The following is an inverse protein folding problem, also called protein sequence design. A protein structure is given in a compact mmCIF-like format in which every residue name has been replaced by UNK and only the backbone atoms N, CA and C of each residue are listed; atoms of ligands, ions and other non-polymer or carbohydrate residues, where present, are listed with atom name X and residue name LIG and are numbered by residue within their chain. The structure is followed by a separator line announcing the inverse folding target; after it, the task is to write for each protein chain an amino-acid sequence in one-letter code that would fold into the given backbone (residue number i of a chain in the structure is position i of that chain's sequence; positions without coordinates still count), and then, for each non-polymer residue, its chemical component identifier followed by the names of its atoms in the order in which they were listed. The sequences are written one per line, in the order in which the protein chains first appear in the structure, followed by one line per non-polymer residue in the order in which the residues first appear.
data_IF_760464497795
#
_entry.id   IF_760464497795
#
_cell.length_a   1.000
_cell.length_b   1.000
_cell.length_c   1.000
_cell.angle_alpha   90.00
_cell.angle_beta   90.00
_cell.angle_gamma   90.00
#
_symmetry.space_group_name_H-M   'P 1'
#
loop_
_entity.id
_entity.type
_entity.pdbx_description
1 polymer ?
#
# COMPACT_ATOMS: atom_id res chain seq x y z
N UNK A 1 -54.13 12.10 -57.58
CA UNK A 1 -53.12 11.05 -56.63
C UNK A 1 -51.68 11.45 -57.03
N UNK A 2 -51.25 12.90 -56.21
CA UNK A 2 -49.80 13.30 -56.81
C UNK A 2 -49.36 11.93 -56.20
N UNK A 3 -47.63 12.41 -57.32
CA UNK A 3 -46.76 11.43 -56.66
C UNK A 3 -46.21 12.09 -55.36
N UNK A 4 -46.40 13.03 -54.59
CA UNK A 4 -46.27 13.44 -52.96
C UNK A 4 -46.67 12.40 -52.53
N UNK A 5 -48.20 12.27 -52.72
CA UNK A 5 -48.82 11.58 -52.04
C UNK A 5 -48.32 9.95 -51.99
N UNK A 6 -48.20 9.40 -53.00
CA UNK A 6 -47.43 8.30 -53.10
C UNK A 6 -45.93 8.19 -52.30
N UNK A 7 -45.31 9.20 -51.99
CA UNK A 7 -43.52 9.47 -51.03
C UNK A 7 -44.14 9.28 -50.20
N UNK A 8 -45.06 10.38 -49.70
CA UNK A 8 -45.71 10.18 -48.18
C UNK A 8 -45.90 9.00 -47.69
N UNK A 9 -46.73 8.33 -48.13
CA UNK A 9 -47.21 6.96 -47.94
C UNK A 9 -45.77 5.82 -47.84
N UNK A 10 -45.54 5.61 -48.90
CA UNK A 10 -43.84 5.22 -48.84
C UNK A 10 -42.93 5.35 -47.69
N UNK A 11 -42.77 6.51 -47.33
CA UNK A 11 -42.13 7.07 -46.14
C UNK A 11 -42.71 6.67 -44.93
N UNK A 12 -44.03 6.71 -44.88
CA UNK A 12 -45.10 6.25 -43.54
C UNK A 12 -44.43 4.83 -43.60
N UNK A 13 -44.59 4.12 -44.36
CA UNK A 13 -44.30 2.60 -44.29
C UNK A 13 -43.22 2.51 -43.79
N UNK A 14 -41.82 3.22 -44.42
CA UNK A 14 -40.49 2.91 -43.87
C UNK A 14 -40.16 2.94 -42.35
N UNK A 15 -41.00 4.33 -42.04
CA UNK A 15 -41.13 4.95 -40.87
C UNK A 15 -42.01 3.82 -39.95
N UNK A 16 -42.63 2.98 -40.14
CA UNK A 16 -43.85 1.80 -39.16
C UNK A 16 -42.60 0.86 -39.45
N UNK A 17 -41.71 0.44 -40.51
CA UNK A 17 -40.85 -0.06 -40.07
C UNK A 17 -39.56 -1.10 -39.61
N UNK A 18 -39.17 0.49 -39.84
CA UNK A 18 -37.85 0.79 -39.24
C UNK A 18 -37.82 1.55 -37.68
N UNK A 19 -39.27 1.79 -36.99
CA UNK A 19 -39.27 2.11 -35.57
C UNK A 19 -38.98 1.43 -34.71
N UNK A 20 -39.59 -0.02 -35.13
CA UNK A 20 -39.86 -0.70 -34.09
C UNK A 20 -38.19 -1.66 -33.58
N UNK A 21 -37.49 -1.79 -35.53
CA UNK A 21 -35.81 -2.45 -35.53
C UNK A 21 -35.16 -1.31 -34.87
N UNK A 22 -35.39 -0.08 -35.10
CA UNK A 22 -34.33 1.10 -33.99
C UNK A 22 -34.66 1.16 -33.03
N UNK A 23 -36.17 0.74 -32.38
CA UNK A 23 -36.31 0.37 -31.04
C UNK A 23 -35.28 -0.24 -30.30
N UNK A 24 -35.83 -1.72 -30.96
CA UNK A 24 -34.56 -2.78 -30.40
C UNK A 24 -33.27 -2.68 -30.59
N UNK A 25 -32.90 -2.07 -31.99
CA UNK A 25 -31.39 -1.49 -31.25
C UNK A 25 -30.69 -0.72 -30.55
N UNK A 26 -31.16 0.06 -30.12
CA UNK A 26 -31.45 1.33 -28.78
C UNK A 26 -31.32 0.39 -27.54
N UNK A 27 -32.53 -0.63 -27.19
CA UNK A 27 -32.60 -1.25 -26.39
C UNK A 27 -31.40 -2.00 -25.63
N UNK A 28 -31.16 -2.63 -27.10
CA UNK A 28 -29.80 -3.60 -26.70
C UNK A 28 -28.32 -2.78 -26.74
N UNK A 29 -28.29 -1.38 -27.15
CA UNK A 29 -27.35 -0.68 -26.74
C UNK A 29 -26.79 -0.24 -25.46
N UNK A 30 -28.64 -0.09 -25.17
CA UNK A 30 -28.56 0.50 -23.48
C UNK A 30 -28.61 -0.19 -22.54
N UNK A 31 -29.19 -1.63 -23.02
CA UNK A 31 -28.44 -2.62 -21.96
C UNK A 31 -27.24 -3.30 -21.97
N UNK A 32 -26.58 -3.05 -23.21
CA UNK A 32 -25.04 -3.29 -23.02
C UNK A 32 -24.24 -2.26 -22.27
N UNK A 33 -24.51 -1.18 -22.65
CA UNK A 33 -24.32 0.00 -21.78
C UNK A 33 -24.48 0.42 -20.26
N UNK A 34 -25.79 -0.38 -20.17
CA UNK A 34 -26.17 -0.50 -18.03
C UNK A 34 -25.16 -1.69 -18.14
N UNK A 35 -24.85 -2.74 -18.42
CA UNK A 35 -24.30 -3.95 -18.09
C UNK A 35 -22.62 -3.35 -17.99
N UNK A 36 -22.07 -2.54 -18.68
CA UNK A 36 -20.55 -2.48 -18.93
C UNK A 36 -20.37 -1.20 -17.96
N UNK A 37 -21.15 -0.38 -17.33
CA UNK A 37 -21.50 0.61 -16.29
C UNK A 37 -21.54 0.09 -14.81
N UNK A 38 -22.45 -0.86 -14.80
CA UNK A 38 -22.88 -1.39 -13.65
C UNK A 38 -21.88 -2.42 -13.37
N UNK A 39 -20.98 -2.96 -14.26
CA UNK A 39 -19.86 -4.18 -14.40
C UNK A 39 -18.95 -3.03 -13.43
N UNK A 40 -18.13 -2.38 -14.39
CA UNK A 40 -17.13 -1.16 -14.14
C UNK A 40 -17.10 -0.75 -12.67
N UNK A 41 -18.61 -0.09 -12.34
CA UNK A 41 -18.56 0.35 -10.71
C UNK A 41 -18.83 -0.71 -10.00
N UNK A 42 -19.04 -1.98 -10.05
CA UNK A 42 -18.75 -2.94 -9.19
C UNK A 42 -17.37 -3.20 -8.96
N UNK A 43 -16.68 -3.82 -10.33
CA UNK A 43 -15.24 -3.28 -10.63
C UNK A 43 -13.97 -1.97 -9.47
N UNK A 44 -14.76 -1.00 -9.81
CA UNK A 44 -14.03 0.23 -9.08
C UNK A 44 -14.58 0.04 -7.66
N UNK A 45 -15.35 -0.71 -7.20
CA UNK A 45 -16.01 -0.45 -5.95
C UNK A 45 -15.24 -1.41 -5.10
N UNK A 46 -15.09 -3.04 -5.48
CA UNK A 46 -14.16 -3.91 -5.03
C UNK A 46 -12.98 -3.69 -4.94
N UNK A 47 -12.44 -2.83 -5.63
CA UNK A 47 -11.12 -2.20 -5.26
C UNK A 47 -10.45 -1.10 -4.58
N UNK A 48 -11.60 -0.55 -4.50
CA UNK A 48 -11.51 0.77 -3.51
C UNK A 48 -11.90 0.19 -2.17
N UNK A 49 -12.96 -1.15 -2.04
CA UNK A 49 -12.94 -1.99 -0.83
C UNK A 49 -11.67 -2.31 -0.12
N UNK A 50 -10.81 -3.07 -1.20
CA UNK A 50 -9.62 -3.10 -0.94
C UNK A 50 -8.70 -3.08 -0.54
N UNK A 51 -8.59 -1.61 -1.84
CA UNK A 51 -7.41 -0.41 -0.84
C UNK A 51 -7.83 -0.26 0.36
N UNK A 52 -9.04 0.15 0.98
CA UNK A 52 -9.65 0.63 2.29
C UNK A 52 -9.28 -0.56 3.42
N UNK A 53 -9.16 -1.53 3.07
CA UNK A 53 -8.40 -2.86 3.93
C UNK A 53 -7.25 -2.81 4.14
N UNK A 54 -6.80 -2.64 3.02
CA UNK A 54 -4.67 -2.45 3.31
C UNK A 54 -5.02 -1.55 3.65
N UNK A 55 -5.35 -0.45 3.63
CA UNK A 55 -4.92 1.01 4.36
C UNK A 55 -5.69 0.61 5.87
N UNK A 56 -6.09 -0.02 6.59
CA UNK A 56 -6.60 -0.22 7.65
C UNK A 56 -5.71 -1.44 8.03
N UNK A 57 -5.40 -2.53 7.66
CA UNK A 57 -3.79 -3.48 8.27
C UNK A 57 -2.92 -2.37 8.57
N UNK A 58 -2.48 -1.68 7.37
CA UNK A 58 -0.70 -0.85 7.46
C UNK A 58 -0.93 -0.07 8.84
N UNK A 59 -2.11 0.90 8.89
CA UNK A 59 -2.61 1.08 10.23
C UNK A 59 -2.48 0.72 11.35
N UNK A 60 -3.02 -0.22 11.17
CA UNK A 60 -3.32 -1.55 12.21
C UNK A 60 -1.78 -1.80 12.79
N UNK A 61 -1.11 -2.21 12.05
CA UNK A 61 0.58 -2.86 12.02
C UNK A 61 1.18 -1.39 12.44
N UNK A 62 1.07 -0.35 11.86
CA UNK A 62 2.21 1.26 12.16
C UNK A 62 1.59 1.51 13.90
N UNK A 63 -0.20 1.22 14.43
CA UNK A 63 -0.43 1.58 15.55
C UNK A 63 0.27 0.42 16.57
N UNK A 64 0.36 -0.55 16.29
CA UNK A 64 0.93 -1.68 17.18
C UNK A 64 2.77 -1.28 17.20
N UNK A 65 3.31 -1.02 16.07
CA UNK A 65 4.79 -0.39 16.59
C UNK A 65 4.62 0.91 17.18
N UNK A 66 3.98 1.78 16.94
CA UNK A 66 3.96 3.00 17.52
C UNK A 66 4.01 2.82 19.11
N UNK A 67 2.83 1.97 19.51
CA UNK A 67 2.63 1.38 20.96
C UNK A 67 3.72 1.22 21.38
N UNK A 68 4.73 -0.30 20.78
CA UNK A 68 5.58 -1.09 21.07
C UNK A 68 6.67 0.29 21.26
N UNK A 69 6.92 0.82 20.56
CA UNK A 69 8.31 2.21 20.97
C UNK A 69 7.73 2.62 22.15
N UNK A 70 6.44 3.57 21.98
CA UNK A 70 6.41 4.41 23.32
C UNK A 70 5.95 3.59 24.65
N UNK A 71 5.70 2.17 24.81
CA UNK A 71 6.20 1.49 25.68
C UNK A 71 7.53 1.19 26.20
N UNK A 72 8.34 1.07 24.74
CA UNK A 72 9.39 0.95 25.73
C UNK A 72 10.17 2.15 26.07
N UNK A 73 9.95 3.25 25.11
CA UNK A 73 10.66 5.13 25.55
C UNK A 73 9.95 5.01 27.10
N UNK A 74 9.04 4.79 27.37
CA UNK A 74 8.34 5.18 28.55
C UNK A 74 8.72 4.26 30.03
N UNK A 75 9.53 2.93 29.30
CA UNK A 75 10.02 2.09 30.57
C UNK A 75 11.56 2.28 30.83
N UNK A 76 11.96 2.96 29.57
CA UNK A 76 13.37 3.55 29.64
C UNK A 76 13.13 5.15 30.29
N UNK A 77 12.57 5.75 30.65
CA UNK A 77 12.01 6.96 31.35
C UNK A 77 11.72 6.49 32.52
N UNK A 78 10.53 5.63 32.74
CA UNK A 78 10.40 5.20 34.44
C UNK A 78 11.49 4.33 35.00
N UNK A 79 12.83 4.20 34.05
CA UNK A 79 13.64 3.93 35.06
C UNK A 79 14.85 4.63 35.55
N UNK A 80 14.12 6.29 35.84
CA UNK A 80 14.79 7.04 36.11
C UNK A 80 16.29 7.32 35.62
N UNK A 81 16.80 7.22 34.55
CA UNK A 81 17.72 6.81 34.16
C UNK A 81 18.56 8.08 33.75
N UNK A 82 19.58 8.74 33.96
CA UNK A 82 20.31 9.91 33.59
C UNK A 82 19.95 10.15 31.82
N UNK A 83 19.46 11.43 31.38
CA UNK A 83 19.56 11.59 30.24
C UNK A 83 20.59 10.91 28.85
N UNK A 84 22.53 11.04 29.64
CA UNK A 84 23.26 9.95 29.07
C UNK A 84 22.90 8.29 28.74
N UNK A 85 22.40 7.65 30.18
CA UNK A 85 21.73 6.49 29.73
C UNK A 85 20.65 5.92 29.19
N UNK A 86 19.87 6.92 29.25
CA UNK A 86 18.33 7.02 27.84
C UNK A 86 19.56 7.00 26.54
N UNK A 87 20.52 7.82 26.06
CA UNK A 87 21.26 8.21 25.07
C UNK A 87 21.93 6.88 24.99
N UNK A 88 22.18 6.43 25.76
CA UNK A 88 23.51 5.45 25.86
C UNK A 88 22.52 3.58 25.27
N UNK A 89 21.56 3.73 25.84
CA UNK A 89 20.21 2.26 25.16
C UNK A 89 19.77 2.78 23.60
N UNK A 90 19.59 3.90 23.46
CA UNK A 90 19.25 4.17 22.31
C UNK A 90 20.26 3.96 20.91
N UNK A 91 21.50 4.56 21.30
CA UNK A 91 22.77 3.86 20.52
C UNK A 91 23.64 3.24 21.49
N UNK A 92 23.73 2.51 21.02
CA UNK A 92 24.68 1.48 22.09
C UNK A 92 26.12 1.49 21.20
N UNK A 93 27.08 1.93 22.24
CA UNK A 93 28.41 2.10 21.71
C UNK A 93 29.10 1.28 20.92
N UNK A 94 29.93 1.56 19.81
CA UNK A 94 30.52 0.39 19.11
C UNK A 94 31.81 -0.01 19.60
N UNK A 95 31.42 -1.55 19.16
CA UNK A 95 32.46 -2.61 19.92
C UNK A 95 34.07 -1.81 19.51
N UNK A 96 34.93 -1.65 20.47
CA UNK A 96 36.47 -1.46 19.64
C UNK A 96 37.35 -2.64 20.31
N UNK A 97 37.78 -2.48 19.23
CA UNK A 97 39.09 -3.62 19.60
C UNK A 97 40.09 -2.67 19.06
N UNK A 98 41.61 -3.50 19.79
CA UNK A 98 42.54 -2.81 19.48
C UNK A 98 43.21 -3.64 18.50
N UNK A 99 44.12 -2.90 17.68
CA UNK A 99 44.66 -3.10 16.13
C UNK A 99 45.24 -4.22 16.76
N UNK A 100 46.06 -4.87 17.83
CA UNK A 100 46.64 -6.27 18.38
C UNK A 100 45.23 -7.42 18.18
N UNK A 101 44.10 -6.84 18.96
CA UNK A 101 43.20 -8.01 19.11
C UNK A 101 42.33 -8.00 18.00
N UNK A 102 42.09 -6.77 16.97
CA UNK A 102 41.60 -7.02 15.60
C UNK A 102 42.29 -8.37 14.50
N UNK A 103 43.54 -8.22 15.04
CA UNK A 103 44.68 -9.52 13.81
C UNK A 103 44.25 -11.00 14.42
N UNK A 104 43.27 -11.17 15.30
CA UNK A 104 43.21 -12.46 15.75
C UNK A 104 41.91 -12.93 15.42
N UNK A 105 41.46 -13.92 14.34
CA UNK A 105 40.25 -13.84 13.66
C UNK A 105 38.88 -14.57 14.65
N UNK A 106 39.55 -15.03 15.79
CA UNK A 106 38.47 -15.50 16.65
C UNK A 106 38.46 -14.24 17.68
N UNK A 107 38.50 -13.32 18.19
CA UNK A 107 38.72 -12.44 18.52
C UNK A 107 37.52 -11.49 17.78
N UNK A 108 38.04 -10.75 16.00
CA UNK A 108 37.27 -10.54 15.77
C UNK A 108 36.07 -10.64 15.10
N UNK A 109 35.94 -11.91 14.93
CA UNK A 109 34.51 -12.70 14.26
C UNK A 109 33.62 -12.79 15.67
N UNK A 110 33.90 -12.95 17.23
CA UNK A 110 33.09 -12.64 18.17
C UNK A 110 32.71 -11.20 18.23
N UNK A 111 33.41 -10.43 18.32
CA UNK A 111 32.92 -8.86 18.36
C UNK A 111 32.34 -8.27 17.07
N UNK A 112 32.48 -8.92 15.97
CA UNK A 112 31.22 -8.95 15.02
C UNK A 112 30.27 -8.94 15.20
N UNK A 113 30.09 -10.68 15.73
CA UNK A 113 28.50 -11.54 16.00
C UNK A 113 28.26 -10.90 17.32
N UNK A 114 28.91 -10.20 17.88
CA UNK A 114 28.27 -9.24 19.39
C UNK A 114 27.73 -8.12 18.51
N UNK A 115 28.57 -7.34 17.99
CA UNK A 115 28.11 -5.83 17.02
C UNK A 115 26.76 -5.94 16.55
N UNK A 116 26.54 -6.84 15.70
CA UNK A 116 24.95 -7.62 14.48
C UNK A 116 24.44 -7.75 15.85
N UNK A 117 24.30 -8.68 16.86
CA UNK A 117 23.23 -8.81 17.90
C UNK A 117 22.75 -7.48 18.70
N UNK A 118 23.71 -6.25 18.62
CA UNK A 118 23.44 -5.45 19.74
C UNK A 118 23.11 -3.85 18.50
N UNK A 119 23.18 -4.54 16.84
CA UNK A 119 22.96 -3.17 16.30
C UNK A 119 24.38 -2.20 16.42
N UNK A 120 25.38 -2.17 16.07
CA UNK A 120 26.08 -1.32 16.24
C UNK A 120 27.30 -2.01 15.58
N UNK A 121 28.53 -1.12 15.57
CA UNK A 121 29.70 -1.52 14.35
C UNK A 121 30.99 -1.86 15.35
N UNK A 122 32.17 -2.29 14.96
CA UNK A 122 32.84 -2.91 15.39
C UNK A 122 33.88 -1.71 14.87
N UNK A 123 34.63 -0.96 15.63
CA UNK A 123 36.04 0.04 15.60
C UNK A 123 36.95 -0.53 15.95
N UNK A 124 38.09 -0.23 14.98
CA UNK A 124 39.20 -0.26 15.19
C UNK A 124 40.01 0.63 15.98
N UNK A 125 40.39 0.87 17.08
CA UNK A 125 41.21 1.63 17.68
C UNK A 125 42.57 1.83 18.07
N UNK A 126 43.64 2.61 17.89
CA UNK A 126 44.92 2.80 17.76
C UNK A 126 45.17 2.72 19.37
N UNK A 127 45.56 2.09 19.93
CA UNK A 127 46.79 1.25 21.29
C UNK A 127 47.26 2.54 21.35
#
# INVERSE_FOLDING_TARGET
MSDDDNNDRLMAQFIEKATPKLLEAMQASLAEKIEEQIGGLKQASQKMLDEIKDQKRAAAEQATKDKGEADQFRALLSQRSNPADINAALTPDPIRLTRVQARDPQLYRRAKAQAEKTGTTVEIVND
#
